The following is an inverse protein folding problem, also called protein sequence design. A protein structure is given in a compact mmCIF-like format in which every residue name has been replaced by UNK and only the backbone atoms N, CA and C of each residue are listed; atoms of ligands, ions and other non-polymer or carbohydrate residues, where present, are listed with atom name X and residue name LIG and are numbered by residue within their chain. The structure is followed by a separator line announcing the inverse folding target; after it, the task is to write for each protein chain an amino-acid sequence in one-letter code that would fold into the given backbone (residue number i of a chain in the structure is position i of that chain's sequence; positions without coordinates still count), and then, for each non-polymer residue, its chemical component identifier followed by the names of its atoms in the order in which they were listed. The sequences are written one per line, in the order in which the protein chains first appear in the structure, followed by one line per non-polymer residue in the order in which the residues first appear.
data_IF_123440814804
#
_entry.id   IF_123440814804
#
_cell.length_a   1.000
_cell.length_b   1.000
_cell.length_c   1.000
_cell.angle_alpha   90.00
_cell.angle_beta   90.00
_cell.angle_gamma   90.00
#
_symmetry.space_group_name_H-M   'P 1'
#
loop_
_entity.id
_entity.type
_entity.pdbx_description
1 polymer ?
#
# COMPACT_ATOMS: atom_id res chain seq x y z
N UNK A 1 16.18 -3.05 3.41
CA UNK A 1 15.70 -2.31 1.79
C UNK A 1 17.22 -2.76 0.90
N UNK A 2 17.30 -4.67 0.79
CA UNK A 2 18.30 -5.02 -0.14
C UNK A 2 17.89 -5.83 -0.47
N UNK A 3 16.27 -6.30 -0.55
CA UNK A 3 15.87 -7.20 -1.02
C UNK A 3 14.92 -6.67 -2.40
N UNK A 4 14.50 -5.15 -2.29
CA UNK A 4 13.71 -4.44 -3.35
C UNK A 4 15.22 -4.48 -4.90
N UNK A 5 16.43 -5.00 -4.85
CA UNK A 5 17.29 -4.65 -5.87
C UNK A 5 17.11 -5.88 -6.51
N UNK A 6 17.06 -7.14 -5.89
CA UNK A 6 17.27 -8.49 -6.64
C UNK A 6 15.80 -8.84 -7.73
N UNK A 7 14.80 -7.95 -7.24
CA UNK A 7 13.87 -8.22 -8.18
C UNK A 7 13.70 -7.46 -9.90
N UNK A 8 15.10 -6.39 -9.99
CA UNK A 8 14.85 -6.21 -11.03
C UNK A 8 16.09 -6.91 -12.28
N UNK A 9 16.02 -8.01 -11.56
CA UNK A 9 16.88 -9.04 -12.65
C UNK A 9 16.17 -9.66 -13.46
N UNK A 10 14.99 -10.02 -12.88
CA UNK A 10 13.74 -10.63 -14.07
C UNK A 10 13.50 -10.07 -14.95
N UNK A 11 13.99 -10.35 -16.40
CA UNK A 11 13.82 -9.83 -17.87
C UNK A 11 12.34 -10.25 -18.58
N UNK A 12 11.43 -9.79 -17.62
CA UNK A 12 9.82 -10.20 -17.95
C UNK A 12 8.81 -9.00 -17.96
N UNK A 13 8.02 -8.69 -18.77
CA UNK A 13 7.66 -7.81 -19.20
C UNK A 13 5.70 -7.39 -18.14
N UNK A 14 5.49 -9.11 -17.72
CA UNK A 14 4.79 -8.95 -17.02
C UNK A 14 4.76 -10.17 -15.89
N UNK A 15 4.75 -10.03 -14.32
CA UNK A 15 5.18 -11.25 -13.47
C UNK A 15 4.04 -10.86 -12.59
N UNK A 16 3.31 -12.27 -12.24
CA UNK A 16 2.30 -12.22 -11.25
C UNK A 16 3.18 -12.68 -10.17
N UNK A 17 2.70 -11.98 -8.84
CA UNK A 17 2.74 -12.14 -7.37
C UNK A 17 1.80 -12.82 -6.85
N UNK A 18 2.05 -13.96 -5.68
CA UNK A 18 1.01 -14.40 -4.70
C UNK A 18 1.72 -13.96 -3.27
N UNK A 19 0.87 -13.69 -2.41
CA UNK A 19 1.14 -13.33 -0.75
C UNK A 19 1.44 -14.40 -0.66
N UNK A 20 3.13 -15.09 0.30
CA UNK A 20 2.97 -15.77 1.18
C UNK A 20 3.53 -15.56 2.62
N UNK A 21 2.96 -16.79 3.11
CA UNK A 21 3.36 -16.56 4.44
C UNK A 21 4.47 -16.80 5.13
N UNK A 22 5.41 -15.69 5.81
CA UNK A 22 6.88 -15.78 5.86
C UNK A 22 7.24 -16.93 6.82
N UNK A 23 6.62 -17.38 7.75
CA UNK A 23 6.84 -18.44 8.78
C UNK A 23 6.51 -20.33 8.26
N UNK A 24 5.48 -19.28 7.20
CA UNK A 24 5.61 -21.33 6.37
C UNK A 24 5.34 -21.16 4.99
N UNK A 25 6.79 -22.03 5.10
CA UNK A 25 7.01 -21.63 3.40
C UNK A 25 6.37 -22.40 2.20
N UNK A 26 5.42 -21.50 1.32
CA UNK A 26 4.68 -22.38 -0.05
C UNK A 26 2.96 -22.13 0.71
N UNK A 27 2.81 -21.65 2.05
CA UNK A 27 1.62 -21.28 2.46
C UNK A 27 1.15 -20.14 1.57
N UNK A 28 0.49 -19.78 0.48
CA UNK A 28 -0.27 -18.70 0.05
C UNK A 28 -1.38 -18.31 0.85
N UNK A 29 -2.04 -16.94 0.74
CA UNK A 29 -2.89 -16.10 1.85
C UNK A 29 -4.21 -17.13 1.05
N UNK A 30 -4.33 -17.18 0.18
CA UNK A 30 -5.84 -17.41 -0.26
C UNK A 30 -6.68 -16.72 -0.58
N UNK A 31 -6.21 -15.31 -0.44
CA UNK A 31 -7.08 -13.86 -0.80
C UNK A 31 -7.26 -13.80 -2.37
N UNK A 32 -7.41 -14.37 -3.15
CA UNK A 32 -7.33 -14.41 -4.98
C UNK A 32 -6.89 -13.54 -5.16
N UNK A 33 -6.42 -12.52 -4.55
CA UNK A 33 -5.90 -11.24 -4.77
C UNK A 33 -4.43 -11.72 -5.98
N UNK A 34 -4.71 -11.05 -7.17
CA UNK A 34 -3.65 -11.09 -8.14
C UNK A 34 -2.74 -9.56 -7.82
N UNK A 35 -1.43 -10.04 -7.82
CA UNK A 35 -0.88 -8.76 -7.80
C UNK A 35 0.39 -8.79 -9.47
N UNK A 36 0.16 -7.66 -10.12
CA UNK A 36 1.32 -7.96 -11.48
C UNK A 36 1.64 -6.47 -11.27
N UNK A 37 2.69 -6.92 -11.42
CA UNK A 37 3.98 -5.70 -12.30
C UNK A 37 4.35 -5.77 -13.30
N UNK A 38 4.07 -4.77 -14.01
CA UNK A 38 4.47 -4.19 -15.34
C UNK A 38 5.78 -3.11 -15.14
N UNK A 39 6.69 -3.85 -16.48
CA UNK A 39 7.93 -3.41 -16.12
C UNK A 39 8.58 -2.50 -17.58
N UNK A 40 8.17 -1.22 -17.43
CA UNK A 40 7.59 -0.23 -18.93
C UNK A 40 8.69 0.27 -19.06
N UNK A 41 10.51 -0.90 -19.02
CA UNK A 41 11.69 -0.52 -19.16
C UNK A 41 12.18 -2.13 -19.38
N UNK A 42 11.40 -2.73 -19.26
CA UNK A 42 12.05 -3.96 -19.86
C UNK A 42 12.48 -4.40 -21.31
N UNK A 43 13.77 -4.64 -21.22
CA UNK A 43 14.12 -5.33 -22.95
C UNK A 43 13.98 -7.01 -23.21
N UNK A 44 13.03 -7.34 -23.61
CA UNK A 44 12.57 -8.29 -23.75
C UNK A 44 12.68 -8.36 -25.30
N UNK A 45 13.89 -8.22 -25.86
CA UNK A 45 14.08 -8.34 -27.24
C UNK A 45 14.34 -7.10 -28.02
N UNK A 46 14.88 -6.76 -28.94
CA UNK A 46 15.51 -5.51 -30.08
C UNK A 46 13.89 -5.90 -31.20
N UNK A 47 13.08 -5.37 -30.72
CA UNK A 47 11.80 -4.95 -31.89
C UNK A 47 12.39 -3.78 -32.26
N UNK A 48 13.64 -3.94 -33.46
CA UNK A 48 13.71 -2.69 -33.90
C UNK A 48 15.26 -2.29 -34.89
N UNK A 49 15.99 -3.57 -34.16
CA UNK A 49 17.68 -3.34 -34.47
C UNK A 49 18.04 -5.01 -35.45
N UNK A 50 17.98 -5.00 -36.51
CA UNK A 50 18.57 -5.95 -38.04
C UNK A 50 19.76 -6.37 -37.15
N UNK A 51 19.40 -7.35 -35.89
CA UNK A 51 20.77 -7.97 -35.23
C UNK A 51 20.79 -9.07 -36.26
N UNK A 52 21.86 -9.36 -36.68
CA UNK A 52 22.22 -10.58 -37.71
C UNK A 52 22.83 -11.90 -36.79
N UNK A 53 21.99 -12.38 -36.81
CA UNK A 53 21.64 -14.05 -36.32
C UNK A 53 21.45 -14.97 -37.58
N UNK A 54 22.14 -15.71 -38.36
CA UNK A 54 21.82 -16.78 -39.43
C UNK A 54 20.02 -17.73 -38.45
N UNK A 55 19.19 -17.68 -39.43
CA UNK A 55 18.07 -18.13 -39.07
C UNK A 55 18.29 -19.71 -38.46
N UNK A 56 17.74 -20.01 -37.14
CA UNK A 56 17.56 -21.54 -37.08
C UNK A 56 16.54 -22.40 -38.12
N UNK A 57 17.18 -23.19 -38.65
CA UNK A 57 16.31 -24.08 -39.14
C UNK A 57 14.45 -23.95 -39.34
N UNK A 58 13.97 -24.05 -40.34
CA UNK A 58 12.44 -24.07 -39.85
C UNK A 58 12.26 -25.46 -39.39
N UNK A 59 11.68 -25.78 -38.46
CA UNK A 59 11.40 -26.75 -37.48
C UNK A 59 10.34 -27.00 -36.55
N UNK A 60 9.13 -26.93 -36.72
CA UNK A 60 8.14 -26.34 -35.61
C UNK A 60 7.69 -25.15 -35.38
N UNK A 61 6.06 -24.87 -36.76
CA UNK A 61 5.54 -23.40 -36.74
C UNK A 61 4.84 -23.08 -35.18
N UNK A 62 5.56 -21.94 -34.58
CA UNK A 62 5.04 -21.14 -34.06
C UNK A 62 5.70 -19.75 -33.75
N UNK A 63 5.20 -18.78 -34.27
CA UNK A 63 6.01 -17.43 -34.30
C UNK A 63 5.53 -17.20 -32.85
N UNK A 64 6.52 -16.57 -32.03
CA UNK A 64 6.46 -16.12 -30.88
C UNK A 64 5.32 -14.62 -31.37
N UNK A 65 4.71 -14.47 -30.43
CA UNK A 65 3.29 -13.42 -30.88
C UNK A 65 4.11 -12.48 -30.84
N UNK A 66 4.15 -11.47 -32.07
CA UNK A 66 4.53 -10.18 -31.61
C UNK A 66 3.88 -9.47 -30.68
N UNK A 67 4.44 -8.61 -30.07
CA UNK A 67 4.05 -7.72 -29.08
C UNK A 67 3.18 -6.67 -29.70
N UNK A 68 2.13 -7.17 -28.78
CA UNK A 68 0.42 -6.35 -29.99
C UNK A 68 0.90 -5.18 -30.20
N UNK A 69 1.04 -4.32 -30.82
CA UNK A 69 1.03 -2.72 -31.04
C UNK A 69 0.36 -1.71 -29.87
N UNK A 70 -0.64 -2.29 -29.59
CA UNK A 70 -1.26 -1.64 -28.79
C UNK A 70 -1.20 -1.69 -27.30
N UNK A 71 -0.32 -3.30 -26.87
CA UNK A 71 0.57 -3.04 -25.36
C UNK A 71 1.63 -2.16 -25.38
N UNK A 72 2.81 -2.48 -26.69
CA UNK A 72 3.23 -1.26 -26.58
C UNK A 72 3.06 0.50 -26.32
N UNK A 73 2.02 0.45 -26.74
CA UNK A 73 1.15 2.14 -26.68
C UNK A 73 0.55 2.46 -25.28
N UNK A 74 0.27 1.15 -25.10
CA UNK A 74 -0.32 0.87 -23.38
C UNK A 74 0.48 1.36 -21.95
N UNK A 75 1.88 0.62 -22.66
CA UNK A 75 3.13 0.34 -21.64
C UNK A 75 3.89 1.93 -21.87
N UNK A 76 3.51 2.41 -23.71
CA UNK A 76 4.30 4.12 -23.27
C UNK A 76 3.69 5.26 -22.79
N UNK A 77 2.13 4.87 -22.85
CA UNK A 77 0.48 5.50 -21.96
C UNK A 77 1.50 5.59 -20.31
N UNK A 78 1.27 4.43 -19.84
CA UNK A 78 1.85 4.02 -18.03
C UNK A 78 2.77 4.62 -17.94
N UNK A 79 4.33 4.53 -19.15
CA UNK A 79 4.96 5.55 -18.19
C UNK A 79 5.38 7.10 -18.57
N UNK A 80 4.08 7.45 -18.73
CA UNK A 80 3.82 9.01 -19.22
C UNK A 80 4.07 9.42 -20.09
N UNK A 81 3.74 8.97 -21.37
CA UNK A 81 3.86 9.61 -22.57
C UNK A 81 1.75 9.59 -22.98
N UNK A 82 2.11 10.27 -24.29
CA UNK A 82 1.04 10.45 -24.80
C UNK A 82 -0.20 9.24 -25.50
N UNK A 83 -1.41 9.21 -25.18
CA UNK A 83 -1.65 8.25 -25.24
C UNK A 83 -2.26 7.68 -26.70
N UNK A 84 -1.48 6.75 -27.38
CA UNK A 84 -1.56 6.81 -28.98
C UNK A 84 -2.33 4.85 -28.97
N UNK A 85 -3.56 5.36 -29.88
CA UNK A 85 -4.80 4.11 -30.16
C UNK A 85 -5.61 4.39 -29.60
N UNK A 86 -6.68 3.68 -30.11
CA UNK A 86 -8.00 3.79 -29.69
C UNK A 86 -8.29 3.23 -28.03
N UNK A 87 -7.81 2.18 -27.87
CA UNK A 87 -7.50 1.51 -26.45
C UNK A 87 -6.92 2.49 -25.80
N UNK A 88 -5.79 2.75 -25.87
CA UNK A 88 -5.47 3.88 -24.47
C UNK A 88 -5.91 4.99 -24.84
N UNK A 89 -6.68 5.75 -25.62
CA UNK A 89 -7.08 7.09 -25.61
C UNK A 89 -8.77 6.69 -24.84
N UNK A 90 -9.30 6.05 -24.84
CA UNK A 90 -10.47 5.00 -24.19
C UNK A 90 -10.04 5.67 -22.91
N UNK A 91 -8.99 4.58 -22.11
CA UNK A 91 -8.18 4.46 -20.62
C UNK A 91 -8.16 6.23 -20.49
N UNK A 92 -7.16 7.30 -21.28
CA UNK A 92 -7.02 8.13 -20.84
C UNK A 92 -8.17 8.98 -21.08
N UNK A 93 -9.54 9.12 -21.55
CA UNK A 93 -10.84 9.44 -21.61
C UNK A 93 -11.19 9.29 -20.25
N UNK A 94 -11.33 8.16 -19.70
CA UNK A 94 -11.92 7.35 -18.32
C UNK A 94 -11.02 7.86 -16.88
N UNK A 95 -9.54 7.75 -17.16
CA UNK A 95 -8.68 8.42 -16.10
C UNK A 95 -8.97 10.15 -15.98
N UNK A 96 -9.09 11.08 -16.67
CA UNK A 96 -9.43 12.32 -16.82
C UNK A 96 -10.66 12.16 -16.38
N UNK A 97 -12.11 11.47 -16.71
CA UNK A 97 -13.34 11.86 -15.72
C UNK A 97 -13.56 11.52 -14.37
N UNK A 98 -12.32 10.29 -13.70
CA UNK A 98 -12.25 10.36 -12.72
C UNK A 98 -11.41 11.64 -12.29
N UNK A 99 -10.22 12.02 -12.58
CA UNK A 99 -9.53 13.04 -12.21
C UNK A 99 -10.73 14.34 -12.11
N UNK A 100 -11.67 14.33 -12.71
CA UNK A 100 -12.52 15.48 -12.69
C UNK A 100 -13.80 15.48 -11.58
N UNK A 101 -13.64 14.07 -10.89
CA UNK A 101 -14.52 14.06 -9.85
C UNK A 101 -14.28 14.63 -8.71
N UNK A 102 -14.69 15.79 -8.64
CA UNK A 102 -14.62 16.88 -7.44
C UNK A 102 -15.18 16.38 -5.72
N UNK A 103 -15.91 15.73 -6.49
CA UNK A 103 -16.95 14.89 -5.19
C UNK A 103 -16.10 13.72 -4.41
N UNK A 104 -15.35 12.74 -5.20
CA UNK A 104 -14.41 12.19 -4.31
C UNK A 104 -12.97 12.24 -3.74
N UNK A 105 -12.78 13.55 -4.22
CA UNK A 105 -11.54 14.26 -3.52
C UNK A 105 -12.35 15.09 -2.00
N UNK A 106 -13.18 15.33 -2.12
CA UNK A 106 -14.23 16.28 -0.72
C UNK A 106 -14.50 14.10 -0.04
N UNK A 107 -14.83 13.62 -0.61
CA UNK A 107 -14.90 12.54 0.20
C UNK A 107 -14.47 11.70 1.19
N UNK A 108 -13.29 11.87 -0.31
CA UNK A 108 -11.57 11.05 0.30
C UNK A 108 -11.20 11.97 1.42
N UNK A 109 -10.73 13.19 1.73
CA UNK A 109 -10.20 13.88 2.71
C UNK A 109 -11.39 14.59 3.35
N UNK A 110 -12.48 14.73 3.64
CA UNK A 110 -13.27 14.64 4.40
C UNK A 110 -12.77 13.00 5.43
N UNK A 111 -13.16 11.68 4.71
CA UNK A 111 -13.02 10.41 5.44
C UNK A 111 -11.28 10.74 6.06
N UNK A 112 -10.39 11.49 5.56
CA UNK A 112 -8.95 10.98 6.16
C UNK A 112 -8.83 12.14 6.99
N UNK A 113 -9.41 13.18 7.04
CA UNK A 113 -9.44 14.35 8.29
C UNK A 113 -10.45 13.49 9.66
N UNK A 114 -11.59 12.49 9.27
CA UNK A 114 -11.99 11.54 10.29
C UNK A 114 -11.56 10.47 10.52
N UNK A 115 -10.83 9.68 10.22
CA UNK A 115 -10.19 8.69 10.91
C UNK A 115 -8.22 9.33 11.58
N UNK A 116 -8.28 10.80 10.91
CA UNK A 116 -6.96 11.38 11.73
C UNK A 116 -7.68 11.59 13.11
N UNK A 117 -9.12 12.20 13.34
CA UNK A 117 -9.42 12.82 14.76
C UNK A 117 -9.69 11.65 15.55
N UNK A 118 -10.33 10.45 14.84
CA UNK A 118 -10.37 9.26 15.50
C UNK A 118 -9.16 8.35 15.92
N UNK A 119 -8.21 8.45 15.43
CA UNK A 119 -6.68 7.86 15.79
C UNK A 119 -6.27 8.79 17.13
N UNK A 120 -6.01 10.38 17.10
CA UNK A 120 -6.12 11.04 18.01
C UNK A 120 -6.88 11.24 19.57
N UNK A 121 -8.80 10.97 19.19
CA UNK A 121 -9.41 10.53 20.48
C UNK A 121 -8.84 9.39 20.75
N UNK A 122 -8.91 8.39 20.22
CA UNK A 122 -8.49 6.91 20.56
C UNK A 122 -7.19 6.84 21.35
N UNK A 123 -6.09 7.76 20.85
CA UNK A 123 -4.51 7.94 21.63
C UNK A 123 -4.61 8.68 23.10
N UNK A 124 -5.50 9.88 23.15
CA UNK A 124 -6.27 10.66 24.40
C UNK A 124 -7.13 9.45 25.45
N UNK A 125 -8.04 8.83 24.54
CA UNK A 125 -8.56 7.94 25.42
C UNK A 125 -7.71 6.51 25.96
N UNK A 126 -6.69 5.89 25.37
CA UNK A 126 -5.89 5.01 25.58
C UNK A 126 -5.38 5.96 27.02
N UNK A 127 -4.82 6.88 26.73
CA UNK A 127 -3.63 7.14 27.63
C UNK A 127 -4.28 8.16 28.81
N UNK A 128 -5.70 8.01 29.06
CA UNK A 128 -6.48 8.48 30.08
C UNK A 128 -6.92 6.81 30.87
N UNK A 129 -7.31 5.93 30.25
CA UNK A 129 -7.57 4.29 30.68
C UNK A 129 -6.24 3.88 31.37
N UNK A 130 -5.40 4.11 31.16
CA UNK A 130 -4.06 3.87 31.24
C UNK A 130 -4.05 4.32 32.34
N UNK A 131 -3.60 5.80 32.79
CA UNK A 131 -3.45 6.62 34.24
C UNK A 131 -4.81 5.79 34.85
N UNK A 132 -5.73 5.47 34.43
CA UNK A 132 -6.83 5.31 35.35
C UNK A 132 -6.35 4.07 36.01
N UNK A 133 -6.32 3.13 34.92
CA UNK A 133 -5.99 1.96 35.19
C UNK A 133 -4.31 1.20 36.23
N UNK A 134 -3.69 2.56 36.19
CA UNK A 134 -2.18 2.57 37.23
C UNK A 134 -2.44 3.37 38.60
N UNK A 135 -3.15 4.31 38.53
CA UNK A 135 -3.65 4.75 39.69
C UNK A 135 -4.81 3.43 40.80
N UNK A 136 -5.55 3.01 39.88
CA UNK A 136 -6.32 1.84 40.28
C UNK A 136 -5.27 0.13 41.09
N UNK A 137 -4.05 0.20 40.14
CA UNK A 137 -3.37 -0.77 40.61
C UNK A 137 -2.64 -0.18 41.44
N UNK A 138 -2.28 1.20 41.96
CA UNK A 138 -1.48 1.60 42.93
C UNK A 138 -2.30 1.63 43.97
N UNK A 139 -3.77 1.70 44.28
CA UNK A 139 -4.32 1.53 45.52
C UNK A 139 -5.05 0.38 45.47
N UNK A 140 -4.75 -0.79 44.72
CA UNK A 140 -5.14 -1.99 45.19
C UNK A 140 -3.69 -2.99 45.78
N UNK A 141 -2.67 -2.82 45.48
CA UNK A 141 -1.29 -3.29 44.83
C UNK A 141 -0.61 -2.75 46.34
N UNK A 142 -0.16 -1.80 46.32
CA UNK A 142 0.54 -0.75 47.34
C UNK A 142 -0.86 -0.33 48.56
N UNK A 143 -2.09 -0.50 48.57
CA UNK A 143 -2.69 0.34 49.24
C UNK A 143 -2.71 1.78 49.61
N UNK A 144 -2.43 2.64 49.08
CA UNK A 144 -2.15 4.15 48.64
C UNK A 144 -3.75 4.58 47.98
N UNK A 145 -3.81 5.96 48.63
CA UNK A 145 -5.03 6.70 48.23
C UNK A 145 -5.10 7.19 46.79
N UNK A 146 -5.96 7.93 46.56
CA UNK A 146 -6.19 8.16 44.99
C UNK A 146 -4.95 9.49 44.80
N UNK A 147 -5.15 10.00 45.97
CA UNK A 147 -4.61 11.49 46.02
C UNK A 147 -2.87 11.05 45.97
N UNK A 148 -2.19 9.81 46.77
CA UNK A 148 -1.04 9.56 46.66
C UNK A 148 -0.83 8.87 45.40
N UNK A 149 -1.57 8.10 44.61
CA UNK A 149 -1.26 7.60 43.46
C UNK A 149 -1.30 8.42 42.39
N UNK A 150 -1.87 9.36 42.54
CA UNK A 150 -1.97 10.41 41.27
C UNK A 150 -0.66 11.30 41.68
N UNK A 151 -0.09 11.57 42.47
CA UNK A 151 1.07 12.65 42.73
C UNK A 151 1.96 11.53 42.76
N UNK A 152 2.18 10.16 43.10
CA UNK A 152 3.22 9.27 42.59
C UNK A 152 3.34 9.05 41.22
N UNK A 153 2.18 9.11 40.45
CA UNK A 153 2.13 9.43 38.52
C UNK A 153 2.38 10.73 38.53
N UNK A 154 2.96 11.79 39.30
CA UNK A 154 3.17 13.30 38.97
C UNK A 154 1.92 13.96 38.09
N UNK A 155 0.57 13.51 38.38
CA UNK A 155 -0.59 14.11 37.23
C UNK A 155 -0.77 15.44 37.98
N UNK A 156 -0.53 16.52 37.06
CA UNK A 156 -1.25 17.83 37.50
C UNK A 156 -2.22 18.07 38.59
N UNK A 157 -2.51 18.82 39.32
CA UNK A 157 -3.44 19.13 40.19
C UNK A 157 -4.71 19.44 39.35
N UNK A 158 -4.51 20.36 38.39
CA UNK A 158 -5.79 20.88 36.99
C UNK A 158 -6.48 19.33 36.51
N UNK A 159 -5.58 17.96 36.64
CA UNK A 159 -6.32 17.23 36.11
C UNK A 159 -6.94 16.14 36.93
N UNK A 160 -6.56 16.31 38.18
CA UNK A 160 -6.63 15.03 39.38
C UNK A 160 -8.31 15.01 39.12
N UNK A 161 -8.86 16.28 39.36
CA UNK A 161 -10.83 15.88 39.86
C UNK A 161 -11.06 15.27 38.95
N UNK A 162 -10.42 14.98 37.27
CA UNK A 162 -10.91 14.44 35.99
C UNK A 162 -10.74 13.08 36.53
N UNK A 163 -9.53 12.79 37.19
CA UNK A 163 -9.26 11.02 36.89
C UNK A 163 -10.26 10.70 38.64
N UNK A 164 -10.29 11.51 39.42
CA UNK A 164 -10.94 11.68 40.85
C UNK A 164 -12.41 10.83 40.67
N UNK A 165 -12.99 11.67 39.67
CA UNK A 165 -14.33 11.15 39.17
C UNK A 165 -14.30 9.66 38.79
N UNK A 166 -13.70 9.33 38.30
CA UNK A 166 -13.53 7.34 37.46
C UNK A 166 -13.05 7.25 38.08
N UNK A 167 -12.56 6.59 39.38
CA UNK A 167 -12.06 6.00 40.20
C UNK A 167 -13.02 5.24 41.12
#
# INVERSE_FOLDING_TARGET
MFLMLHLFQCVADSTSFTNLCHEQNGLELGDETVKIFLNTKGTIGEVGAKSAHPAPAPTLGHPWPSVDDDIDKFLAYVDGKAAEGEFTQDIAAEVERLKQHNETKVEYMTLMMELKEQRREGYDEGKESERVSSIRNLMETVGWTAQQAMDALKIPASEQEKYSALI
#
